data_IF_623787898703
#
_entry.id   IF_623787898703
#
_cell.length_a   1.000
_cell.length_b   1.000
_cell.length_c   1.000
_cell.angle_alpha   90.00
_cell.angle_beta   90.00
_cell.angle_gamma   90.00
#
_symmetry.space_group_name_H-M   'P 1'
#
loop_
_entity.id
_entity.type
_entity.pdbx_description
1 polymer ?
#
# COMPACT_ATOMS: atom_id res chain seq x y z
N UNK A 1 -20.72 -24.45 -6.47
CA UNK A 1 -19.65 -25.45 -6.64
C UNK A 1 -18.77 -24.62 -7.77
N UNK A 2 -17.74 -24.14 -7.32
CA UNK A 2 -16.72 -23.89 -8.40
C UNK A 2 -15.32 -24.44 -7.56
N UNK A 3 -15.14 -25.62 -8.05
CA UNK A 3 -13.70 -25.78 -8.05
C UNK A 3 -12.73 -25.07 -8.85
N UNK A 4 -11.74 -24.30 -7.95
CA UNK A 4 -10.61 -24.13 -8.55
C UNK A 4 -9.66 -24.69 -8.43
N UNK A 5 -8.91 -25.75 -9.45
CA UNK A 5 -7.84 -26.32 -9.16
C UNK A 5 -6.88 -25.95 -9.34
N UNK A 6 -5.88 -26.25 -8.49
CA UNK A 6 -4.39 -26.07 -7.99
C UNK A 6 -3.81 -25.39 -9.35
N UNK A 7 -3.35 -24.37 -9.36
CA UNK A 7 -1.77 -23.80 -9.71
C UNK A 7 -0.54 -23.32 -8.80
N UNK A 8 0.63 -24.37 -8.31
CA UNK A 8 1.46 -23.36 -7.46
C UNK A 8 1.92 -22.14 -8.55
N UNK A 9 1.19 -21.00 -7.86
CA UNK A 9 1.65 -19.98 -8.00
C UNK A 9 1.93 -19.70 -6.40
N UNK A 10 3.26 -19.12 -6.55
CA UNK A 10 4.11 -18.22 -5.09
C UNK A 10 3.30 -16.73 -5.04
N UNK A 11 2.03 -17.06 -4.25
CA UNK A 11 1.51 -15.54 -4.06
C UNK A 11 2.93 -14.90 -3.44
N UNK A 12 2.99 -13.86 -3.99
CA UNK A 12 3.87 -12.44 -4.04
C UNK A 12 3.35 -11.65 -2.77
N UNK A 13 4.31 -10.87 -2.09
CA UNK A 13 3.57 -9.98 -1.05
C UNK A 13 2.72 -8.98 -2.18
N UNK A 14 3.03 -8.47 -3.48
CA UNK A 14 2.29 -7.46 -4.12
C UNK A 14 1.05 -7.89 -4.54
N UNK A 15 1.34 -9.26 -5.06
CA UNK A 15 -0.36 -10.40 -5.25
C UNK A 15 -1.48 -9.95 -4.10
N UNK A 16 -0.58 -9.77 -2.61
CA UNK A 16 -1.44 -10.10 -1.33
C UNK A 16 -1.97 -8.13 -1.18
N UNK A 17 -1.42 -7.51 -2.11
CA UNK A 17 -1.79 -6.13 -1.61
C UNK A 17 -2.91 -5.35 -2.24
N UNK A 18 -3.61 -5.98 -2.27
CA UNK A 18 -5.20 -6.39 -2.27
C UNK A 18 -6.19 -6.36 -0.83
N UNK A 19 -5.05 -7.51 -0.10
CA UNK A 19 -5.70 -7.35 1.60
C UNK A 19 -4.96 -6.21 1.87
N UNK A 20 -4.88 -4.84 1.39
CA UNK A 20 -4.03 -3.62 2.49
C UNK A 20 -4.88 -2.36 2.18
N UNK A 21 -5.05 -1.03 3.56
CA UNK A 21 -5.50 0.02 2.84
C UNK A 21 -4.79 0.80 1.78
N UNK A 22 -4.70 1.42 1.35
CA UNK A 22 -4.48 2.07 -0.12
C UNK A 22 -3.74 3.74 0.47
N UNK A 23 -4.41 3.81 1.57
CA UNK A 23 -3.47 4.83 2.03
C UNK A 23 -2.11 4.48 2.88
N UNK A 24 -1.39 5.39 2.45
CA UNK A 24 -0.05 5.70 3.82
C UNK A 24 -0.25 6.32 4.06
N UNK A 25 -0.15 6.26 5.70
CA UNK A 25 0.59 6.92 6.90
C UNK A 25 1.85 7.76 6.65
N UNK A 26 1.97 9.22 6.44
CA UNK A 26 2.75 10.03 6.18
C UNK A 26 3.42 10.35 7.33
N UNK A 27 3.31 9.68 8.79
CA UNK A 27 3.72 10.38 9.86
C UNK A 27 4.12 8.58 10.87
N UNK A 28 3.81 7.54 9.65
CA UNK A 28 4.72 6.39 10.54
C UNK A 28 6.09 6.39 10.77
N UNK A 29 5.97 5.46 12.12
CA UNK A 29 7.28 5.55 13.21
C UNK A 29 7.47 3.70 13.15
N UNK A 30 8.52 3.91 13.01
CA UNK A 30 9.30 1.99 13.25
C UNK A 30 8.27 1.58 14.86
N UNK A 31 7.65 0.55 14.51
CA UNK A 31 7.27 -0.42 15.80
C UNK A 31 8.44 -0.23 17.08
N UNK A 32 7.49 -0.28 18.20
CA UNK A 32 8.49 -0.48 19.30
C UNK A 32 8.52 -2.14 20.01
N UNK A 33 9.80 -2.42 18.84
CA UNK A 33 9.60 -4.53 18.84
C UNK A 33 10.26 -4.62 19.85
N UNK A 34 10.07 -5.89 20.39
CA UNK A 34 11.23 -6.42 21.81
C UNK A 34 12.22 -6.53 21.31
N UNK A 35 13.56 -6.11 21.89
CA UNK A 35 14.70 -5.94 21.45
C UNK A 35 15.42 -6.87 22.04
N UNK A 36 14.81 -8.50 20.81
CA UNK A 36 15.37 -9.87 20.93
C UNK A 36 15.83 -10.06 19.23
N UNK A 37 17.31 -10.40 19.48
CA UNK A 37 17.51 -10.75 18.27
C UNK A 37 16.94 -12.34 17.98
N UNK A 38 16.47 -12.12 16.51
CA UNK A 38 15.89 -13.44 15.98
C UNK A 38 16.67 -14.05 15.05
N UNK A 39 17.46 -14.34 15.03
CA UNK A 39 18.31 -15.35 13.69
C UNK A 39 17.22 -16.00 12.74
N UNK A 40 17.84 -15.37 11.14
CA UNK A 40 17.06 -16.44 10.28
C UNK A 40 16.45 -17.72 10.66
N UNK A 41 17.43 -18.44 11.45
CA UNK A 41 17.30 -19.75 11.27
C UNK A 41 16.18 -20.33 12.56
N UNK A 42 15.97 -18.87 13.47
CA UNK A 42 14.92 -19.34 14.24
C UNK A 42 13.71 -18.71 14.09
N UNK A 43 13.17 -18.33 12.61
CA UNK A 43 12.36 -17.94 12.10
C UNK A 43 11.10 -19.30 11.82
N UNK A 44 9.89 -19.15 12.70
CA UNK A 44 9.18 -20.33 12.42
C UNK A 44 8.12 -20.36 11.43
N UNK A 45 7.90 -21.61 10.17
CA UNK A 45 7.02 -21.02 9.60
C UNK A 45 5.48 -21.10 10.34
N UNK A 46 4.92 -20.26 9.93
CA UNK A 46 3.32 -20.47 10.12
C UNK A 46 3.13 -19.39 11.54
N UNK A 47 4.33 -18.88 11.86
CA UNK A 47 4.55 -17.72 13.30
C UNK A 47 5.21 -16.50 13.01
N UNK A 48 6.28 -16.70 12.22
CA UNK A 48 6.71 -15.43 12.35
C UNK A 48 7.13 -14.86 10.71
N UNK A 49 6.67 -13.92 10.53
CA UNK A 49 7.01 -13.11 9.21
C UNK A 49 7.97 -11.97 9.48
N UNK A 50 8.90 -12.20 8.65
CA UNK A 50 9.72 -10.64 8.71
C UNK A 50 9.67 -9.67 7.17
N UNK A 51 10.11 -8.50 7.93
CA UNK A 51 9.66 -7.21 6.59
C UNK A 51 11.09 -6.19 7.25
N UNK A 52 11.70 -6.11 6.02
CA UNK A 52 12.95 -5.15 6.73
C UNK A 52 13.63 -5.34 7.97
N UNK A 53 13.89 -6.50 8.44
CA UNK A 53 14.74 -7.28 9.57
C UNK A 53 13.97 -6.70 10.67
N UNK A 54 12.44 -6.29 10.33
CA UNK A 54 11.79 -6.57 11.51
C UNK A 54 10.85 -8.05 11.54
N UNK A 55 10.78 -8.66 13.49
CA UNK A 55 9.97 -10.07 12.74
C UNK A 55 8.59 -9.46 13.59
N UNK A 56 7.75 -10.12 13.05
CA UNK A 56 5.77 -9.67 13.42
C UNK A 56 5.35 -11.29 13.65
N UNK A 57 4.99 -11.80 14.57
CA UNK A 57 3.77 -12.30 15.00
C UNK A 57 2.79 -12.54 14.39
N UNK A 58 2.55 -13.75 13.06
CA UNK A 58 1.46 -13.97 12.44
C UNK A 58 0.25 -14.99 12.88
N UNK A 59 0.85 -15.77 13.74
CA UNK A 59 0.11 -16.90 14.32
C UNK A 59 -1.28 -17.02 14.72
N UNK A 60 -1.88 -15.50 14.98
CA UNK A 60 -3.22 -14.95 15.41
C UNK A 60 -4.17 -15.27 14.10
N UNK A 61 -3.32 -15.28 12.85
CA UNK A 61 -4.41 -15.34 11.59
C UNK A 61 -4.12 -16.27 10.65
N UNK A 62 -4.54 -17.76 11.65
CA UNK A 62 -3.94 -19.31 10.72
C UNK A 62 -4.88 -19.50 9.75
N UNK A 63 -5.86 -18.38 9.43
CA UNK A 63 -6.42 -18.98 7.83
C UNK A 63 -5.66 -17.91 6.58
N UNK A 64 -5.14 -17.05 6.76
CA UNK A 64 -4.19 -16.46 5.77
C UNK A 64 -2.46 -17.27 6.40
N UNK A 65 -1.82 -17.35 7.13
CA UNK A 65 -0.54 -17.69 7.55
C UNK A 65 -0.24 -18.99 7.47
N UNK A 66 -1.50 -19.48 8.21
CA UNK A 66 -1.34 -21.03 8.93
C UNK A 66 -0.53 -21.81 7.39
N UNK A 67 -0.78 -23.68 8.01
CA UNK A 67 -0.20 -24.43 7.03
C UNK A 67 -0.90 -24.60 5.37
N UNK A 68 -2.31 -24.50 5.73
CA UNK A 68 -3.38 -24.32 4.13
C UNK A 68 -3.69 -22.82 3.89
N UNK A 69 -3.08 -21.48 4.43
CA UNK A 69 -3.46 -19.94 4.35
C UNK A 69 -2.65 -19.77 2.52
N UNK A 70 -3.73 -18.81 2.06
CA UNK A 70 -2.92 -18.53 1.44
C UNK A 70 -1.70 -17.40 1.27
N UNK A 71 -0.71 -16.99 2.17
CA UNK A 71 0.22 -16.56 2.47
C UNK A 71 1.11 -17.01 3.51
N UNK A 72 1.11 -18.50 3.92
CA UNK A 72 1.80 -19.63 4.12
C UNK A 72 3.34 -19.11 4.05
N UNK A 73 3.35 -19.19 2.82
CA UNK A 73 4.76 -18.75 1.99
C UNK A 73 5.50 -18.17 2.65
N UNK A 74 4.74 -17.17 2.88
CA UNK A 74 5.34 -15.96 3.10
C UNK A 74 6.44 -15.84 4.43
N UNK A 75 5.78 -17.02 5.29
CA UNK A 75 6.61 -17.02 6.86
C UNK A 75 7.59 -18.12 6.65
N UNK A 76 8.76 -17.51 7.92
CA UNK A 76 9.39 -18.52 8.24
C UNK A 76 10.94 -18.20 7.50
N UNK A 77 10.83 -17.12 6.63
CA UNK A 77 12.16 -16.76 6.23
C UNK A 77 12.45 -15.08 6.25
N UNK A 78 13.72 -14.82 5.78
CA UNK A 78 14.26 -13.28 6.25
C UNK A 78 14.31 -12.69 4.67
N UNK A 79 13.42 -12.69 3.98
CA UNK A 79 13.68 -12.54 2.34
C UNK A 79 12.73 -11.07 1.78
N UNK A 80 13.11 -10.56 1.39
CA UNK A 80 12.44 -9.08 0.77
C UNK A 80 12.53 -9.94 -0.20
N UNK A 81 13.61 -10.42 -0.74
CA UNK A 81 13.42 -11.04 -2.45
C UNK A 81 11.86 -11.85 -2.71
N UNK A 82 10.99 -12.29 -1.76
CA UNK A 82 9.86 -12.35 -2.17
C UNK A 82 9.12 -11.60 -2.19
N UNK A 83 9.06 -10.23 -1.81
CA UNK A 83 8.35 -9.32 -2.49
C UNK A 83 8.09 -9.28 -3.51
N UNK A 84 9.62 -8.93 -4.18
CA UNK A 84 10.08 -8.23 -5.56
C UNK A 84 10.37 -9.25 -6.88
N UNK A 85 10.30 -10.54 -6.40
CA UNK A 85 10.89 -11.76 -7.54
C UNK A 85 12.22 -10.88 -8.33
N UNK A 86 13.50 -10.28 -7.74
CA UNK A 86 14.48 -10.25 -8.35
C UNK A 86 15.69 -9.80 -7.19
N UNK A 87 16.77 -10.62 -7.74
CA UNK A 87 17.86 -10.35 -7.03
C UNK A 87 18.88 -9.37 -7.68
N UNK A 88 19.16 -8.75 -6.99
CA UNK A 88 20.45 -7.65 -7.88
C UNK A 88 21.69 -8.12 -7.38
N UNK A 89 22.49 -8.68 -7.81
CA UNK A 89 23.88 -9.59 -7.66
C UNK A 89 24.99 -7.68 -6.93
N UNK A 90 25.07 -8.02 -6.14
CA UNK A 90 26.06 -6.51 -5.09
C UNK A 90 25.31 -5.65 -4.89
N UNK A 91 24.08 -4.82 -4.96
CA UNK A 91 23.43 -3.82 -4.25
C UNK A 91 22.52 -4.23 -3.45
N UNK A 92 22.28 -3.27 -2.50
CA UNK A 92 21.33 -3.05 -1.39
C UNK A 92 19.88 -3.88 -2.19
N UNK A 93 19.13 -4.38 -1.04
CA UNK A 93 18.05 -5.37 -1.07
C UNK A 93 16.83 -5.04 -2.11
N UNK A 94 16.72 -3.35 -1.45
CA UNK A 94 15.77 -2.79 -2.50
C UNK A 94 16.35 -1.98 -3.93
N UNK A 95 17.24 -1.89 -4.29
CA UNK A 95 17.86 -1.05 -5.47
C UNK A 95 17.65 -1.80 -6.33
N UNK A 96 16.85 -0.68 -7.22
CA UNK A 96 15.84 -1.30 -9.08
C UNK A 96 14.98 -1.42 -8.39
N UNK A 97 14.67 -1.50 -7.34
CA UNK A 97 12.52 -1.37 -7.46
C UNK A 97 12.35 -0.40 -8.07
N UNK A 98 11.07 -0.96 -8.53
CA UNK A 98 9.89 0.20 -8.90
C UNK A 98 9.33 0.91 -7.98
N UNK A 99 9.02 1.99 -8.03
CA UNK A 99 8.26 2.99 -7.20
C UNK A 99 6.64 2.34 -6.62
N UNK A 100 6.52 1.51 -7.12
CA UNK A 100 5.37 0.94 -6.62
C UNK A 100 5.70 -0.48 -5.85
N UNK A 101 6.39 -1.04 -6.43
CA UNK A 101 7.53 -1.69 -5.47
C UNK A 101 7.79 -1.42 -3.63
N UNK A 102 8.43 -0.09 -3.95
CA UNK A 102 8.48 0.65 -2.63
C UNK A 102 7.26 0.88 -1.80
N UNK A 103 6.18 1.29 -2.70
CA UNK A 103 4.87 1.59 -1.86
C UNK A 103 3.89 0.31 -1.17
N UNK A 104 4.12 -1.15 -1.91
CA UNK A 104 3.54 -2.26 -1.77
C UNK A 104 4.57 -2.75 0.00
N UNK A 105 5.98 -2.41 -0.15
CA UNK A 105 6.77 -2.83 0.90
C UNK A 105 6.28 -1.61 2.13
N UNK A 106 6.25 -0.29 1.72
CA UNK A 106 5.97 0.21 2.72
C UNK A 106 4.49 0.12 3.41
N UNK A 107 3.56 -0.12 2.82
CA UNK A 107 1.97 -0.41 2.89
C UNK A 107 1.91 -1.94 4.23
N UNK A 108 3.27 -2.89 3.61
CA UNK A 108 2.82 -3.84 4.52
C UNK A 108 3.78 -3.95 5.30
N UNK A 109 4.50 -3.10 5.57
CA UNK A 109 5.46 -2.25 6.31
C UNK A 109 4.11 -2.01 7.99
N UNK A 110 3.75 -0.85 7.19
CA UNK A 110 2.43 -0.20 7.92
C UNK A 110 1.68 -0.91 8.49
N UNK A 111 1.07 -1.79 7.85
CA UNK A 111 0.09 -3.03 7.91
C UNK A 111 0.40 -3.74 8.93
N UNK A 112 1.72 -4.70 9.10
CA UNK A 112 2.07 -5.56 9.97
C UNK A 112 2.40 -4.45 11.10
N UNK A 113 2.92 -3.57 11.20
CA UNK A 113 3.16 -2.94 12.36
C UNK A 113 2.06 -2.43 12.97
N UNK A 114 1.03 -1.98 12.31
CA UNK A 114 -0.34 -1.57 13.02
C UNK A 114 -1.58 -3.27 13.65
N UNK A 115 -0.96 -4.25 13.19
CA UNK A 115 -2.11 -5.37 13.17
C UNK A 115 -1.40 -6.20 13.99
N UNK A 116 -0.23 -6.53 14.22
CA UNK A 116 0.66 -7.34 14.12
C UNK A 116 1.84 -7.34 15.52
N UNK A 117 1.83 -8.31 16.70
CA UNK A 117 3.10 -7.67 17.68
C UNK A 117 4.37 -8.06 16.89
N UNK A 118 5.11 -6.64 16.94
CA UNK A 118 6.85 -6.81 16.64
C UNK A 118 7.54 -7.52 17.53
N UNK A 119 8.03 -9.40 17.41
CA UNK A 119 8.47 -9.98 18.69
C UNK A 119 9.82 -9.94 18.52
N UNK A 120 10.48 -9.21 17.76
CA UNK A 120 12.08 -8.92 17.32
C UNK A 120 12.44 -8.40 16.49
N UNK A 121 13.85 -8.67 16.03
CA UNK A 121 14.96 -7.92 14.37
C UNK A 121 15.89 -8.99 14.44
N UNK A 122 15.88 -9.21 13.08
CA UNK A 122 17.20 -9.82 12.49
C UNK A 122 18.13 -8.68 12.28
N UNK A 123 19.20 -9.13 12.88
CA UNK A 123 20.54 -8.65 12.74
C UNK A 123 21.18 -8.24 11.67
N UNK A 124 21.78 -7.33 11.00
CA UNK A 124 22.15 -7.41 9.60
C UNK A 124 22.38 -6.11 9.39
N UNK A 125 21.53 -6.37 7.72
CA UNK A 125 21.34 -4.59 6.56
C UNK A 125 20.31 -3.87 7.44
N UNK A 126 19.53 -3.90 8.16
CA UNK A 126 18.78 -2.87 8.49
C UNK A 126 18.90 -2.72 10.09
N UNK A 127 19.36 -3.67 10.64
CA UNK A 127 19.52 -3.52 12.19
C UNK A 127 20.65 -4.06 13.14
N UNK A 128 21.24 -3.32 13.50
CA UNK A 128 22.18 -3.50 14.55
C UNK A 128 22.24 -4.72 14.96
N UNK A 129 23.00 -5.15 15.58
CA UNK A 129 23.31 -6.18 16.74
C UNK A 129 22.53 -5.79 18.16
N UNK A 130 22.17 -4.95 18.09
CA UNK A 130 21.79 -3.63 19.62
C UNK A 130 20.24 -3.85 19.10
N UNK A 131 19.62 -3.85 17.95
CA UNK A 131 18.38 -3.71 17.42
C UNK A 131 18.63 -2.15 17.06
N UNK A 132 19.40 -1.41 16.66
CA UNK A 132 19.65 0.37 16.59
C UNK A 132 19.13 0.25 14.94
N UNK A 133 18.63 0.85 14.40
CA UNK A 133 18.39 1.00 12.69
C UNK A 133 19.77 1.26 11.96
N UNK A 134 20.12 0.96 11.39
CA UNK A 134 21.63 1.24 10.35
C UNK A 134 20.99 2.54 9.73
N UNK A 135 22.12 2.92 9.02
CA UNK A 135 22.24 3.93 8.14
C UNK A 135 21.17 3.65 6.96
N UNK A 136 21.48 2.53 6.38
CA UNK A 136 20.87 2.00 5.00
C UNK A 136 19.40 2.08 5.92
N UNK A 137 18.71 1.04 7.14
CA UNK A 137 17.75 1.71 7.15
C UNK A 137 16.67 3.26 7.57
N UNK A 138 17.64 3.79 8.23
CA UNK A 138 16.85 5.49 8.55
C UNK A 138 16.91 5.96 6.63
N UNK A 139 17.73 5.89 5.46
CA UNK A 139 17.52 6.43 4.10
C UNK A 139 16.14 5.52 3.70
N UNK A 140 16.08 4.36 4.28
CA UNK A 140 14.79 4.04 3.42
C UNK A 140 13.75 4.45 4.07
N UNK A 141 13.44 4.67 5.61
CA UNK A 141 12.57 4.92 6.27
C UNK A 141 12.40 6.71 5.98
N UNK A 142 13.61 7.55 5.24
CA UNK A 142 13.19 8.85 4.92
C UNK A 142 12.79 8.65 3.47
N UNK A 143 13.00 7.58 2.41
CA UNK A 143 12.24 7.77 1.35
C UNK A 143 10.59 7.01 1.47
N UNK A 144 11.06 6.28 2.23
CA UNK A 144 9.31 6.28 2.59
C UNK A 144 8.73 7.57 2.84
N UNK A 145 9.00 7.92 3.72
CA UNK A 145 8.13 9.34 4.59
C UNK A 145 8.16 10.26 3.54
N UNK A 146 8.55 10.70 2.49
CA UNK A 146 8.89 11.42 1.36
C UNK A 146 8.17 10.73 -0.33
N UNK A 147 7.61 9.58 0.15
CA UNK A 147 6.70 8.84 -0.95
C UNK A 147 5.12 9.02 -0.32
N UNK A 148 5.37 8.56 1.19
CA UNK A 148 3.66 8.70 1.80
C UNK A 148 3.38 10.27 1.97
N UNK A 149 4.49 11.39 2.06
CA UNK A 149 4.06 12.74 1.92
C UNK A 149 3.24 12.80 0.88
N UNK A 150 4.00 12.66 -0.76
CA UNK A 150 3.71 13.04 -1.90
C UNK A 150 2.30 12.01 -1.99
N UNK A 151 1.85 10.99 -1.28
CA UNK A 151 0.68 10.41 -1.68
C UNK A 151 -0.50 11.66 -1.01
N UNK A 152 -0.42 11.83 0.16
CA UNK A 152 -0.90 12.58 1.26
C UNK A 152 -1.26 13.83 0.90
N UNK A 153 -0.61 14.71 -0.12
CA UNK A 153 -0.31 15.83 -0.45
C UNK A 153 -1.61 15.69 -2.36
N UNK A 154 -1.31 14.04 -2.94
CA UNK A 154 -2.02 14.06 -4.37
C UNK A 154 -3.56 13.77 -3.81
N UNK A 155 -3.58 13.30 -2.59
CA UNK A 155 -5.06 12.38 -1.81
C UNK A 155 -5.91 13.97 -1.49
N UNK A 156 -5.04 15.45 -0.77
CA UNK A 156 -5.62 16.19 -0.52
C UNK A 156 -6.02 16.98 -1.32
N UNK A 157 -5.23 16.80 -3.22
CA UNK A 157 -5.41 17.41 -3.95
C UNK A 157 -6.64 16.72 -4.62
N UNK A 158 -6.57 15.83 -4.94
CA UNK A 158 -7.68 15.12 -5.52
C UNK A 158 -8.60 13.99 -4.70
N UNK A 159 -9.29 14.43 -3.36
CA UNK A 159 -9.97 13.54 -2.83
C UNK A 159 -11.41 13.06 -3.58
N UNK A 160 -11.46 11.54 -3.10
CA UNK A 160 -11.88 10.14 -3.34
C UNK A 160 -13.52 10.92 -3.68
N UNK A 161 -13.88 10.51 -5.00
CA UNK A 161 -15.54 10.06 -5.13
C UNK A 161 -16.11 9.79 -4.33
N UNK A 162 -17.59 9.70 -3.86
CA UNK A 162 -18.29 8.59 -3.22
C UNK A 162 -19.15 7.80 -4.97
N UNK A 163 -18.80 6.50 -4.11
CA UNK A 163 -19.27 5.70 -5.18
C UNK A 163 -21.17 5.36 -4.85
N UNK A 164 -22.06 4.99 -5.56
CA UNK A 164 -23.37 4.97 -5.14
C UNK A 164 -24.26 3.85 -6.09
N UNK A 165 -25.11 3.39 -6.15
CA UNK A 165 -25.85 2.23 -6.86
C UNK A 165 -26.99 3.50 -6.86
N UNK A 166 -27.55 3.56 -8.33
CA UNK A 166 -28.89 4.60 -8.48
C UNK A 166 -29.35 3.65 -9.65
N UNK A 167 -30.96 3.10 -9.30
CA UNK A 167 -31.32 2.34 -10.26
C UNK A 167 -30.89 1.47 -11.04
N UNK A 168 -30.35 0.37 -9.96
CA UNK A 168 -29.45 -0.64 -10.46
C UNK A 168 -28.49 -0.05 -11.10
N UNK A 169 -27.84 0.72 -11.44
CA UNK A 169 -26.61 1.12 -12.12
C UNK A 169 -25.44 1.88 -11.28
N UNK A 170 -24.13 1.69 -11.45
CA UNK A 170 -23.05 2.23 -10.46
C UNK A 170 -23.03 3.63 -11.15
N UNK A 171 -22.24 4.92 -9.61
CA UNK A 171 -22.81 6.15 -10.13
C UNK A 171 -21.26 6.66 -9.27
N UNK A 172 -20.79 7.65 -9.64
CA UNK A 172 -19.63 8.39 -8.71
C UNK A 172 -20.51 9.86 -8.56
N UNK A 173 -20.29 10.30 -7.64
CA UNK A 173 -20.77 11.87 -7.11
C UNK A 173 -19.76 12.21 -6.17
N UNK A 174 -19.34 13.64 -6.41
CA UNK A 174 -19.04 14.40 -6.02
C UNK A 174 -19.73 15.54 -4.84
N UNK A 175 -19.07 15.69 -3.69
CA UNK A 175 -19.58 17.24 -3.18
C UNK A 175 -19.50 18.33 -3.55
N UNK A 176 -19.68 19.46 -3.43
CA UNK A 176 -19.27 21.07 -3.52
C UNK A 176 -18.87 21.62 -2.11
N UNK A 177 -17.29 22.09 -2.01
CA UNK A 177 -16.66 22.10 -1.43
C UNK A 177 -17.07 23.95 -0.69
N UNK A 178 -16.95 23.75 0.39
CA UNK A 178 -17.23 25.21 1.04
C UNK A 178 -15.71 26.26 -0.06
N UNK A 179 -15.99 27.39 -0.73
CA UNK A 179 -14.03 27.90 -1.42
C UNK A 179 -13.77 28.35 0.03
N UNK A 180 -12.35 28.59 0.29
CA UNK A 180 -11.31 29.16 1.09
C UNK A 180 -11.72 30.62 1.60
N UNK A 181 -11.86 30.89 0.24
CA UNK A 181 -11.94 32.81 0.24
C UNK A 181 -13.27 33.21 0.22
N UNK A 182 -14.20 32.51 -0.40
CA UNK A 182 -15.63 33.43 -0.54
C UNK A 182 -16.70 32.57 -0.04
N UNK A 183 -17.88 33.15 0.22
CA UNK A 183 -18.97 32.49 0.43
C UNK A 183 -19.67 31.74 -0.88
N UNK A 184 -19.78 31.45 -2.02
CA UNK A 184 -19.34 30.73 -3.06
C UNK A 184 -18.89 29.18 -2.41
N UNK A 185 -19.73 28.13 -2.55
CA UNK A 185 -19.49 26.61 -2.87
C UNK A 185 -18.52 26.14 -4.65
N UNK A 186 -17.52 25.72 -4.21
CA UNK A 186 -16.77 25.55 -5.42
C UNK A 186 -17.62 23.91 -5.76
N UNK A 187 -18.08 23.94 -7.01
CA UNK A 187 -18.17 22.72 -7.67
C UNK A 187 -17.53 21.54 -7.84
N UNK A 188 -17.25 20.41 -7.64
CA UNK A 188 -16.23 19.36 -7.70
C UNK A 188 -17.25 18.28 -8.83
N UNK A 189 -16.09 18.23 -9.53
CA UNK A 189 -16.57 17.04 -10.96
C UNK A 189 -15.64 15.18 -10.62
N UNK A 190 -16.82 14.53 -11.17
CA UNK A 190 -15.44 13.38 -10.92
C UNK A 190 -14.63 13.24 -12.08
N UNK A 191 -13.90 12.28 -12.06
CA UNK A 191 -12.61 11.97 -12.67
C UNK A 191 -12.23 10.73 -12.31
N UNK A 192 -11.77 10.70 -13.49
CA UNK A 192 -10.17 9.47 -13.54
C UNK A 192 -9.12 9.78 -12.88
N UNK A 193 -8.42 9.53 -11.77
CA UNK A 193 -6.98 9.81 -11.64
C UNK A 193 -5.95 8.84 -11.97
N UNK A 194 -5.66 8.89 -13.02
CA UNK A 194 -4.14 7.44 -13.30
C UNK A 194 -3.22 8.60 -12.92
N UNK A 195 -2.64 7.95 -11.61
CA UNK A 195 -1.30 7.57 -11.12
C UNK A 195 -0.31 6.67 -11.22
N UNK A 196 0.69 6.99 -12.29
CA UNK A 196 1.85 6.16 -12.25
C UNK A 196 2.23 5.42 -10.86
N UNK A 197 2.14 5.91 -9.48
CA UNK A 197 2.45 5.31 -8.85
C UNK A 197 1.34 4.51 -8.09
N UNK A 198 0.59 4.40 -8.57
CA UNK A 198 -0.89 3.13 -8.38
C UNK A 198 -1.03 2.22 -9.67
N UNK A 199 -1.41 1.28 -9.05
CA UNK A 199 -1.54 0.27 -10.51
C UNK A 199 -3.71 0.67 -11.19
N UNK A 200 -3.77 1.11 -10.63
CA UNK A 200 -5.13 1.67 -10.98
C UNK A 200 -5.96 3.06 -11.29
N UNK A 201 -6.39 3.46 -11.66
CA UNK A 201 -7.17 4.51 -11.97
C UNK A 201 -8.33 4.50 -11.00
N UNK A 202 -8.42 5.61 -9.99
CA UNK A 202 -9.03 5.91 -9.12
C UNK A 202 -10.04 7.09 -9.15
N UNK A 203 -11.25 6.67 -8.80
CA UNK A 203 -12.38 8.39 -9.07
C UNK A 203 -11.51 9.21 -7.68
N UNK A 204 -11.62 10.77 -8.29
CA UNK A 204 -11.49 11.68 -8.26
C UNK A 204 -12.08 12.91 -8.07
N UNK A 205 -12.83 13.45 -7.09
CA UNK A 205 -13.21 15.59 -7.25
C UNK A 205 -11.93 15.98 -7.71
N UNK A 206 -12.98 17.21 -9.08
CA UNK A 206 -11.54 17.62 -9.65
C UNK A 206 -12.30 19.29 -9.50
N UNK A 207 -11.75 20.11 -9.06
CA UNK A 207 -12.38 21.21 -9.56
C UNK A 207 -11.58 21.76 -11.04
N UNK A 208 -12.66 22.79 -11.64
CA UNK A 208 -12.56 23.14 -13.11
C UNK A 208 -11.09 23.38 -13.42
N UNK A 209 -10.19 24.05 -12.82
CA UNK A 209 -9.06 24.67 -12.14
C UNK A 209 -7.67 23.87 -13.17
N UNK A 210 -8.27 22.35 -12.59
CA UNK A 210 -7.28 21.67 -12.21
C UNK A 210 -7.81 20.48 -13.48
N UNK A 211 -8.82 20.32 -14.47
CA UNK A 211 -9.23 19.76 -15.65
C UNK A 211 -8.63 19.38 -16.95
N UNK A 212 -7.29 20.36 -16.47
CA UNK A 212 -6.09 20.33 -17.85
C UNK A 212 -4.81 19.36 -17.37
N UNK A 213 -4.97 18.63 -15.71
CA UNK A 213 -3.97 18.38 -15.30
C UNK A 213 -3.82 16.41 -15.71
N UNK A 214 -2.28 15.89 -15.96
CA UNK A 214 -1.48 15.23 -16.85
C UNK A 214 -2.22 13.97 -16.53
N UNK A 215 -2.74 14.01 -15.06
CA UNK A 215 -3.38 12.31 -14.82
C UNK A 215 -4.70 12.65 -14.63
N UNK A 216 -5.43 13.71 -14.91
CA UNK A 216 -6.79 13.45 -14.60
C UNK A 216 -7.40 13.24 -16.26
N UNK A 217 -8.72 12.17 -16.11
CA UNK A 217 -9.47 11.68 -16.99
C UNK A 217 -10.77 11.63 -17.08
N UNK A 218 -11.48 11.84 -18.02
CA UNK A 218 -12.94 11.84 -17.89
C UNK A 218 -13.49 10.66 -18.28
N UNK A 219 -15.25 11.08 -17.19
CA UNK A 219 -15.45 9.50 -17.72
C UNK A 219 -16.64 9.46 -18.77
N UNK A 220 -16.25 8.43 -19.73
CA UNK A 220 -17.10 8.09 -20.85
C UNK A 220 -18.12 8.64 -20.85
N UNK A 221 -19.09 9.41 -21.60
CA UNK A 221 -20.50 9.76 -21.83
C UNK A 221 -21.15 10.04 -20.43
N UNK A 222 -19.67 10.86 -19.89
CA UNK A 222 -20.31 11.90 -18.57
C UNK A 222 -20.27 13.45 -18.92
N UNK A 223 -21.68 14.50 -18.73
CA UNK A 223 -21.07 16.09 -18.94
C UNK A 223 -19.74 16.39 -18.11
N UNK A 224 -19.47 16.86 -18.79
CA UNK A 224 -18.01 17.38 -17.99
C UNK A 224 -17.81 18.52 -17.18
N UNK A 225 -19.12 18.72 -16.79
CA UNK A 225 -19.34 19.89 -15.71
C UNK A 225 -20.68 19.15 -14.15
N UNK A 226 -21.00 17.49 -14.52
CA UNK A 226 -21.93 17.41 -13.67
C UNK A 226 -21.02 16.49 -12.23
N UNK A 227 -21.80 17.27 -10.85
CA UNK A 227 -21.16 16.57 -9.71
C UNK A 227 -21.23 15.13 -9.88
N UNK A 228 -22.04 14.26 -10.72
CA UNK A 228 -22.70 13.45 -10.50
C UNK A 228 -22.38 12.09 -11.91
N UNK A 229 -21.90 10.95 -11.83
CA UNK A 229 -21.68 10.61 -13.52
C UNK A 229 -22.25 8.78 -13.34
N UNK A 230 -22.41 8.81 -13.91
CA UNK A 230 -23.13 7.31 -14.35
C UNK A 230 -21.92 6.27 -14.75
N UNK A 231 -21.80 5.19 -14.05
CA UNK A 231 -20.33 4.12 -14.94
C UNK A 231 -20.92 3.19 -15.94
N UNK A 232 -20.27 3.47 -16.87
CA UNK A 232 -21.16 2.27 -17.99
C UNK A 232 -20.07 1.01 -17.27
N UNK A 233 -20.87 -0.21 -17.68
CA UNK A 233 -20.22 -1.30 -17.31
C UNK A 233 -19.64 -1.83 -18.89
#
# INVERSE_FOLDING_TARGET
MRSFLSSDRHTSLVDADTLLPSNLNPNFALPRCMKNPLPAEQLKKHTHLSLLGLVFDVSVYEDLYGSKGSLANLTGHNEIHHFCQQTVPGGFALDGLSELHLISILRWLQFLSSNYQCVGYLPGVYFDPFGEPTAYMHNILHVFKSMAMRQARLAALFPDCQSKIMHGKPWVVCHALPSRDSQQTELMVPRKLVDPSQSRARCVCVQSSLFNHPWIREYPNCNRNSPVCELST
#
